data_IF_762979895517
#
_entry.id   IF_762979895517
#
_cell.length_a   1.000
_cell.length_b   1.000
_cell.length_c   1.000
_cell.angle_alpha   90.00
_cell.angle_beta   90.00
_cell.angle_gamma   90.00
#
_symmetry.space_group_name_H-M   'P 1'
#
loop_
_entity.id
_entity.type
_entity.pdbx_description
1 polymer ?
#
# COMPACT_ATOMS: atom_id res chain seq x y z
N UNK A 1 -5.92 2.40 -14.65
CA UNK A 1 -5.68 3.74 -14.18
C UNK A 1 -5.99 4.49 -12.57
N UNK A 2 -5.46 3.73 -11.57
CA UNK A 2 -5.69 4.16 -10.17
C UNK A 2 -5.20 5.37 -9.77
N UNK A 3 -6.68 6.31 -9.13
CA UNK A 3 -6.32 7.63 -9.06
C UNK A 3 -6.17 7.89 -7.48
N UNK A 4 -5.47 7.35 -6.82
CA UNK A 4 -5.86 7.39 -5.22
C UNK A 4 -5.21 8.99 -4.75
N UNK A 5 -5.96 8.92 -3.62
CA UNK A 5 -5.64 10.23 -2.46
C UNK A 5 -4.22 10.50 -2.71
N UNK A 6 -4.05 11.94 -2.86
CA UNK A 6 -2.64 12.43 -3.09
C UNK A 6 -1.52 11.66 -4.34
N UNK A 7 -1.79 10.71 -5.15
CA UNK A 7 -0.94 10.79 -6.37
C UNK A 7 -1.96 10.06 -7.19
N UNK A 8 -1.34 10.48 -8.46
CA UNK A 8 -1.65 9.76 -9.89
C UNK A 8 -0.67 9.34 -9.89
N UNK A 9 -0.91 7.51 -10.31
CA UNK A 9 -0.71 6.23 -10.70
C UNK A 9 -0.88 5.95 -12.22
N UNK A 10 -0.52 6.09 -13.15
CA UNK A 10 -0.53 5.30 -14.10
C UNK A 10 0.36 4.61 -15.18
N UNK A 11 0.20 4.05 -16.05
CA UNK A 11 1.58 3.23 -16.80
C UNK A 11 1.63 4.16 -18.33
N UNK A 12 2.97 4.26 -18.18
CA UNK A 12 3.53 4.15 -20.24
C UNK A 12 3.52 2.82 -20.66
N UNK A 13 3.15 2.72 -21.81
CA UNK A 13 2.83 1.84 -22.94
C UNK A 13 4.28 1.18 -23.32
N UNK A 14 4.08 -0.08 -23.59
CA UNK A 14 5.40 -0.43 -24.10
C UNK A 14 6.09 -0.62 -25.01
N UNK A 15 6.75 -0.12 -25.83
CA UNK A 15 7.47 0.44 -26.79
C UNK A 15 8.28 -0.78 -27.23
N UNK A 16 8.21 -0.87 -28.60
CA UNK A 16 9.03 -2.14 -29.12
C UNK A 16 10.66 -1.69 -29.41
N UNK A 17 11.19 -2.40 -28.37
CA UNK A 17 13.10 -2.50 -28.56
C UNK A 17 12.95 -1.61 -26.86
N UNK A 18 14.88 -1.48 -26.69
CA UNK A 18 14.82 -1.02 -25.71
C UNK A 18 14.98 1.02 -25.92
N UNK A 19 14.14 1.72 -25.20
CA UNK A 19 14.33 2.96 -25.34
C UNK A 19 14.34 3.89 -24.33
N UNK A 20 15.11 5.20 -24.44
CA UNK A 20 14.54 6.07 -23.06
C UNK A 20 13.14 6.77 -23.51
N UNK A 21 12.94 6.51 -22.24
CA UNK A 21 11.31 7.58 -22.04
C UNK A 21 12.02 8.13 -21.07
N UNK A 22 11.36 9.99 -21.46
CA UNK A 22 11.69 10.97 -20.99
C UNK A 22 9.69 11.10 -20.82
N UNK A 23 9.68 11.76 -19.18
CA UNK A 23 8.16 11.87 -18.87
C UNK A 23 8.35 13.11 -17.55
N UNK A 24 7.31 14.00 -17.39
CA UNK A 24 6.78 14.87 -16.65
C UNK A 24 5.73 14.64 -16.43
N UNK A 25 5.26 15.22 -15.27
CA UNK A 25 4.04 15.28 -14.53
C UNK A 25 3.74 16.50 -14.29
N UNK A 26 3.00 17.53 -14.28
CA UNK A 26 2.80 19.12 -14.05
C UNK A 26 1.59 19.49 -13.60
N UNK A 27 1.13 20.37 -12.64
CA UNK A 27 -0.18 20.70 -12.66
C UNK A 27 -0.72 21.10 -13.86
N UNK A 28 -2.23 21.02 -14.70
CA UNK A 28 -2.26 21.43 -15.54
C UNK A 28 -2.15 22.59 -15.80
N UNK A 29 -2.57 23.79 -15.14
CA UNK A 29 -2.39 25.29 -15.10
C UNK A 29 -0.77 25.82 -15.45
N UNK A 30 0.11 24.64 -15.35
CA UNK A 30 1.55 25.24 -15.64
C UNK A 30 1.56 24.54 -16.99
N UNK A 31 1.15 23.39 -17.45
CA UNK A 31 1.20 22.72 -18.95
C UNK A 31 1.21 23.75 -20.20
N UNK A 32 0.41 25.24 -19.71
CA UNK A 32 0.33 26.47 -20.88
C UNK A 32 1.55 26.79 -21.01
N UNK A 33 2.75 26.75 -20.02
CA UNK A 33 3.75 26.91 -20.39
C UNK A 33 4.58 26.22 -21.33
N UNK A 34 4.05 25.24 -22.08
CA UNK A 34 4.73 24.62 -23.20
C UNK A 34 3.45 23.91 -23.87
N UNK A 35 3.69 25.03 -24.90
CA UNK A 35 2.34 25.46 -26.02
C UNK A 35 2.21 24.36 -26.85
N UNK A 36 4.02 24.02 -28.00
CA UNK A 36 3.75 23.52 -28.70
C UNK A 36 5.06 22.30 -28.08
N UNK A 37 4.90 21.54 -28.63
CA UNK A 37 6.59 19.97 -29.04
C UNK A 37 7.58 20.32 -28.96
N UNK A 38 8.15 21.80 -29.42
CA UNK A 38 9.26 22.12 -29.00
C UNK A 38 9.89 22.65 -27.72
N UNK A 39 8.54 23.07 -26.99
CA UNK A 39 9.03 23.90 -25.57
C UNK A 39 8.81 22.10 -24.42
N UNK A 40 7.68 21.49 -24.95
CA UNK A 40 6.78 20.05 -24.60
C UNK A 40 8.66 19.44 -24.45
N UNK A 41 9.41 19.22 -25.94
CA UNK A 41 10.65 18.19 -25.97
C UNK A 41 11.92 19.35 -24.98
N UNK A 42 12.14 20.43 -24.75
CA UNK A 42 13.05 20.81 -24.00
C UNK A 42 12.78 20.91 -21.95
N UNK A 43 11.79 20.83 -22.07
CA UNK A 43 11.12 20.56 -20.85
C UNK A 43 11.70 18.85 -20.22
N UNK A 44 10.68 18.36 -21.18
CA UNK A 44 11.40 16.91 -21.21
C UNK A 44 12.82 15.88 -21.03
N UNK A 45 13.50 16.81 -21.86
CA UNK A 45 14.77 16.28 -21.92
C UNK A 45 15.47 17.25 -20.53
N UNK A 46 15.13 18.67 -20.14
CA UNK A 46 15.78 19.21 -18.87
C UNK A 46 15.39 19.27 -17.68
N UNK A 47 14.10 18.59 -17.33
CA UNK A 47 13.35 18.27 -16.34
C UNK A 47 12.82 17.24 -15.89
N UNK A 48 12.47 16.67 -17.10
CA UNK A 48 11.41 15.22 -17.41
C UNK A 48 12.51 14.02 -16.55
N UNK A 49 11.80 13.24 -15.86
CA UNK A 49 12.13 11.82 -15.41
C UNK A 49 12.95 11.17 -16.56
N UNK A 50 14.29 10.62 -16.59
CA UNK A 50 14.80 9.39 -17.63
C UNK A 50 14.61 8.59 -17.67
N UNK A 51 13.96 7.24 -18.02
CA UNK A 51 14.27 5.49 -17.78
C UNK A 51 14.26 5.09 -18.78
N UNK A 52 15.24 3.81 -18.98
CA UNK A 52 16.02 3.28 -20.14
C UNK A 52 15.05 1.67 -19.93
N UNK A 53 14.20 1.52 -20.58
CA UNK A 53 13.35 0.13 -20.78
C UNK A 53 12.87 -0.40 -21.81
N UNK A 54 12.66 -1.20 -21.68
CA UNK A 54 12.08 -2.21 -23.05
C UNK A 54 10.53 -2.71 -22.35
N UNK A 55 9.94 -2.32 -21.46
CA UNK A 55 8.63 -2.62 -20.59
C UNK A 55 7.69 -1.47 -20.37
N UNK A 56 6.76 -1.54 -19.89
CA UNK A 56 6.03 -0.42 -19.11
C UNK A 56 6.69 0.53 -17.85
N UNK A 57 6.03 1.84 -18.12
CA UNK A 57 6.93 2.40 -16.82
C UNK A 57 5.79 2.75 -16.26
N UNK A 58 5.42 2.50 -15.06
CA UNK A 58 4.70 3.03 -13.71
C UNK A 58 5.15 4.75 -14.02
N UNK A 59 4.48 5.31 -13.68
CA UNK A 59 4.33 6.74 -13.13
C UNK A 59 3.62 7.63 -12.22
N UNK A 60 4.20 8.29 -11.52
CA UNK A 60 3.29 8.63 -10.14
C UNK A 60 3.57 10.02 -9.76
N UNK A 61 2.73 11.01 -9.51
CA UNK A 61 2.64 12.25 -8.82
C UNK A 61 2.03 12.40 -7.90
N UNK A 62 2.71 12.32 -6.61
CA UNK A 62 2.57 12.06 -5.20
C UNK A 62 1.90 13.56 -4.32
N UNK A 63 2.16 14.57 -5.15
CA UNK A 63 1.69 15.97 -4.56
C UNK A 63 0.28 16.59 -4.96
N UNK A 64 -0.53 15.65 -5.98
CA UNK A 64 -1.74 16.01 -6.10
C UNK A 64 -2.82 16.24 -4.62
N UNK A 65 -3.89 16.74 -5.16
CA UNK A 65 -4.89 16.84 -4.29
C UNK A 65 -5.94 16.45 -4.85
N UNK A 66 -7.05 15.96 -4.16
CA UNK A 66 -8.73 15.82 -5.19
C UNK A 66 -9.06 17.12 -6.15
N UNK A 67 -9.57 16.51 -7.02
CA UNK A 67 -10.24 17.44 -8.33
C UNK A 67 -8.77 18.42 -8.38
N UNK A 68 -7.80 18.03 -8.54
CA UNK A 68 -6.37 18.73 -8.89
C UNK A 68 -6.61 18.14 -10.78
N UNK A 69 -6.14 19.09 -11.59
CA UNK A 69 -5.72 18.68 -12.84
C UNK A 69 -4.24 18.63 -13.07
N UNK A 70 -3.84 17.54 -13.93
CA UNK A 70 -2.78 17.27 -13.87
C UNK A 70 -2.67 16.91 -15.47
N UNK A 71 -1.47 17.46 -15.98
CA UNK A 71 -0.98 17.05 -17.32
C UNK A 71 0.38 16.02 -17.39
N UNK A 72 0.03 14.82 -17.69
CA UNK A 72 1.22 14.12 -18.23
C UNK A 72 2.20 14.33 -19.69
N UNK A 73 3.64 14.94 -19.69
CA UNK A 73 4.22 14.71 -20.99
C UNK A 73 4.72 13.47 -20.78
N UNK A 74 5.17 12.63 -22.37
CA UNK A 74 6.40 11.99 -22.12
C UNK A 74 6.46 11.62 -23.87
N UNK A 75 7.83 10.99 -23.91
CA UNK A 75 8.63 11.23 -24.91
C UNK A 75 9.55 10.03 -25.21
N UNK A 76 9.44 9.17 -26.00
CA UNK A 76 10.62 8.11 -26.59
C UNK A 76 11.36 8.59 -27.21
N UNK A 77 12.98 8.03 -26.80
CA UNK A 77 14.46 8.22 -27.55
C UNK A 77 14.55 6.98 -27.63
N UNK A 78 14.30 6.17 -29.47
CA UNK A 78 15.39 5.33 -29.92
C UNK A 78 16.87 5.11 -29.45
N UNK A 79 17.50 4.08 -30.02
CA UNK A 79 18.77 3.63 -29.63
C UNK A 79 19.42 4.06 -30.62
N UNK A 80 18.96 4.87 -31.59
CA UNK A 80 19.47 5.45 -32.63
C UNK A 80 19.50 7.11 -32.63
N UNK A 81 18.89 7.40 -31.25
CA UNK A 81 18.78 8.95 -31.06
C UNK A 81 17.67 9.92 -30.88
N UNK A 82 16.48 8.86 -31.91
CA UNK A 82 15.50 9.26 -32.86
C UNK A 82 14.32 9.55 -31.66
N UNK A 83 13.45 11.01 -31.33
CA UNK A 83 12.59 10.82 -30.77
C UNK A 83 11.68 10.81 -31.44
N UNK A 84 10.82 10.83 -30.68
CA UNK A 84 9.29 9.67 -30.84
C UNK A 84 8.13 10.83 -30.57
N UNK A 85 7.46 10.48 -30.91
CA UNK A 85 5.98 12.02 -30.93
C UNK A 85 5.88 12.17 -28.96
N UNK A 86 5.45 13.43 -29.17
CA UNK A 86 4.66 13.58 -27.66
C UNK A 86 3.86 12.99 -26.92
N UNK A 87 3.61 12.46 -26.36
CA UNK A 87 2.42 12.03 -25.36
C UNK A 87 2.06 13.56 -24.73
N UNK A 88 0.44 14.00 -24.72
CA UNK A 88 -0.19 14.49 -23.42
C UNK A 88 -1.12 13.60 -23.09
N UNK A 89 -1.35 14.04 -22.44
CA UNK A 89 -2.69 12.96 -21.37
C UNK A 89 -2.76 14.09 -20.59
N UNK A 90 -3.96 14.61 -19.78
CA UNK A 90 -4.68 15.33 -18.99
C UNK A 90 -5.44 14.31 -17.87
N UNK A 91 -5.31 14.58 -17.01
CA UNK A 91 -5.93 13.71 -15.50
C UNK A 91 -6.47 14.46 -14.19
N UNK A 92 -8.04 14.11 -14.07
CA UNK A 92 -8.39 15.13 -12.72
C UNK A 92 -8.18 13.84 -11.30
N UNK A 93 -7.57 14.63 -10.63
CA UNK A 93 -7.50 13.61 -9.67
C UNK A 93 -9.07 13.26 -9.23
N UNK A 94 -9.38 12.28 -8.34
CA UNK A 94 -10.47 11.76 -7.68
C UNK A 94 -10.44 11.99 -6.15
N UNK A 95 -11.70 12.41 -5.20
CA UNK A 95 -11.28 11.78 -3.99
C UNK A 95 -11.52 9.95 -3.69
N UNK A 96 -10.49 9.76 -2.85
CA UNK A 96 -10.04 8.37 -2.39
C UNK A 96 -11.45 7.79 -1.82
N UNK A 97 -12.23 7.14 -2.33
CA UNK A 97 -13.77 6.43 -1.56
C UNK A 97 -13.40 4.73 -1.31
N UNK A 98 -13.80 5.00 -0.17
CA UNK A 98 -13.77 3.41 0.15
C UNK A 98 -14.84 2.22 -0.16
N UNK A 99 -14.27 1.28 -0.63
CA UNK A 99 -15.43 0.26 -1.07
C UNK A 99 -16.37 -0.45 -0.12
N UNK A 100 -17.58 -1.15 -0.21
CA UNK A 100 -18.46 -1.15 1.08
C UNK A 100 -18.24 -2.78 1.09
N UNK A 101 -16.87 -2.98 1.07
CA UNK A 101 -16.08 -4.81 1.91
C UNK A 101 -16.50 -4.73 3.46
N UNK A 102 -17.22 -5.19 3.71
CA UNK A 102 -17.37 -5.70 4.71
C UNK A 102 -16.21 -6.45 5.64
N UNK A 103 -15.12 -5.85 6.20
CA UNK A 103 -14.07 -6.34 6.45
C UNK A 103 -14.11 -6.55 7.72
N UNK A 104 -13.81 -7.43 8.81
CA UNK A 104 -13.95 -8.04 10.36
C UNK A 104 -12.58 -8.63 10.61
N UNK A 105 -11.97 -8.15 11.44
CA UNK A 105 -10.98 -8.82 12.27
C UNK A 105 -11.38 -9.52 13.43
N UNK A 106 -10.75 -10.69 13.79
CA UNK A 106 -10.90 -11.71 15.17
C UNK A 106 -9.79 -11.52 16.12
N UNK A 107 -9.19 -11.34 16.85
CA UNK A 107 -8.14 -11.62 17.30
C UNK A 107 -8.39 -12.78 17.97
N UNK A 108 -7.72 -14.34 17.43
CA UNK A 108 -7.69 -15.56 17.88
C UNK A 108 -6.63 -15.58 18.78
N UNK A 109 -5.27 -15.61 18.49
CA UNK A 109 -4.53 -15.52 19.74
C UNK A 109 -3.34 -14.43 19.88
N UNK A 110 -3.10 -13.76 21.07
CA UNK A 110 -1.76 -12.96 21.63
C UNK A 110 -1.16 -13.55 21.70
N UNK A 111 -0.38 -14.43 21.95
CA UNK A 111 0.79 -14.70 22.61
C UNK A 111 1.90 -14.16 22.15
N UNK A 112 3.06 -13.82 22.37
CA UNK A 112 4.31 -13.46 22.02
C UNK A 112 4.75 -13.74 20.72
N UNK A 113 4.81 -15.23 20.65
CA UNK A 113 5.47 -15.75 19.58
C UNK A 113 4.24 -16.32 18.54
N UNK A 114 2.92 -16.32 18.82
CA UNK A 114 2.24 -16.77 18.19
C UNK A 114 0.78 -16.07 18.31
N UNK A 115 0.63 -14.76 17.84
CA UNK A 115 -0.51 -14.14 17.66
C UNK A 115 -1.18 -14.04 16.46
N UNK A 116 -2.25 -14.26 16.58
CA UNK A 116 -2.98 -14.83 15.36
C UNK A 116 -4.67 -13.60 15.16
N UNK A 117 -4.87 -13.18 14.03
CA UNK A 117 -5.82 -11.93 13.55
C UNK A 117 -6.33 -12.51 12.34
N UNK A 118 -7.80 -13.13 12.93
CA UNK A 118 -8.38 -14.19 11.36
C UNK A 118 -8.98 -12.60 11.21
N UNK A 119 -9.06 -12.64 9.41
CA UNK A 119 -9.42 -11.82 8.41
C UNK A 119 -10.66 -12.29 7.66
N UNK A 120 -11.62 -11.77 8.23
CA UNK A 120 -12.90 -11.79 6.77
C UNK A 120 -13.19 -10.82 6.43
N UNK A 121 -13.49 -11.63 4.45
CA UNK A 121 -14.21 -9.92 4.04
C UNK A 121 -15.19 -9.90 3.09
N UNK A 122 -16.37 -9.64 3.39
CA UNK A 122 -17.98 -10.13 2.27
C UNK A 122 -17.63 -8.96 0.89
N UNK A 123 -18.40 -9.13 0.04
CA UNK A 123 -18.57 -8.41 -0.93
C UNK A 123 -17.61 -8.67 -2.35
N UNK A 124 -16.86 -9.40 -2.23
CA UNK A 124 -16.19 -10.36 -3.52
C UNK A 124 -15.34 -11.04 -3.15
N UNK A 125 -15.21 -12.12 -4.35
CA UNK A 125 -15.17 -13.11 -4.55
C UNK A 125 -13.40 -13.29 -3.88
N UNK A 126 -12.40 -12.26 -4.10
CA UNK A 126 -11.08 -12.62 -3.88
C UNK A 126 -10.30 -11.57 -2.90
N UNK A 127 -9.95 -11.38 -2.25
CA UNK A 127 -9.35 -10.43 -1.99
C UNK A 127 -7.81 -10.60 -1.12
N UNK A 128 -6.93 -9.28 -1.15
CA UNK A 128 -5.81 -9.32 -0.76
C UNK A 128 -5.84 -8.56 0.54
N UNK A 129 -4.94 -8.27 1.13
CA UNK A 129 -5.19 -7.55 2.47
C UNK A 129 -3.70 -7.35 2.96
N UNK A 130 -4.05 -5.49 3.31
CA UNK A 130 -2.59 -4.45 3.37
C UNK A 130 -2.65 -4.54 4.78
N UNK A 131 -1.56 -5.10 5.82
CA UNK A 131 -1.66 -4.45 7.07
C UNK A 131 -0.71 -3.35 7.64
N UNK A 132 -0.70 -3.13 8.52
CA UNK A 132 0.62 -2.31 9.81
C UNK A 132 0.30 -3.09 10.65
N UNK A 133 1.31 -3.51 12.12
CA UNK A 133 1.18 -3.50 12.89
C UNK A 133 2.56 -2.51 13.57
N UNK A 134 1.91 -2.41 14.52
CA UNK A 134 3.03 -0.91 15.07
C UNK A 134 2.94 -1.11 16.90
N UNK A 135 3.73 -0.46 17.68
CA UNK A 135 3.54 0.24 18.44
C UNK A 135 2.64 1.20 18.81
N UNK A 136 1.63 1.40 19.81
CA UNK A 136 0.92 2.20 20.59
C UNK A 136 1.03 3.68 20.66
N UNK A 137 2.31 3.79 20.46
CA UNK A 137 3.06 4.92 20.85
C UNK A 137 3.35 5.48 19.06
N UNK A 138 3.92 5.05 18.42
CA UNK A 138 4.54 4.89 16.92
C UNK A 138 2.81 5.17 15.97
N UNK A 139 1.80 4.20 16.88
CA UNK A 139 0.29 4.49 15.93
C UNK A 139 0.01 5.99 16.10
N UNK A 140 -0.02 6.57 17.25
CA UNK A 140 -0.36 8.18 17.24
C UNK A 140 0.84 9.10 16.08
N UNK A 141 2.31 8.77 16.09
CA UNK A 141 3.32 9.75 15.89
C UNK A 141 3.25 9.33 13.83
N UNK A 142 3.22 8.30 13.71
CA UNK A 142 3.51 8.01 12.49
C UNK A 142 1.55 7.72 11.34
N UNK A 143 1.21 7.09 12.22
CA UNK A 143 -0.16 6.85 11.77
C UNK A 143 -1.22 7.94 11.73
N UNK A 144 -1.33 8.90 13.26
CA UNK A 144 -1.99 9.75 13.04
C UNK A 144 -3.25 9.35 14.09
N UNK A 145 -3.17 8.24 15.14
CA UNK A 145 -3.97 8.01 16.30
C UNK A 145 -4.97 7.50 15.62
N UNK A 146 -5.91 7.26 14.36
CA UNK A 146 -7.06 7.06 14.17
C UNK A 146 -6.47 5.89 13.17
N UNK A 147 -7.86 4.88 12.85
CA UNK A 147 -8.03 4.21 11.10
C UNK A 147 -7.99 5.13 10.13
N UNK A 148 -8.57 5.88 10.59
CA UNK A 148 -9.20 6.33 9.14
C UNK A 148 -7.47 7.39 8.39
N UNK A 149 -6.57 7.91 9.17
CA UNK A 149 -5.48 8.12 8.88
C UNK A 149 -4.53 7.61 8.77
N UNK A 150 -4.53 6.17 9.23
CA UNK A 150 -3.67 5.10 9.17
C UNK A 150 -4.36 4.25 7.80
N UNK A 151 -5.30 4.03 7.78
CA UNK A 151 -5.76 3.99 6.30
C UNK A 151 -5.54 5.00 4.99
N UNK A 152 -5.32 5.89 5.15
CA UNK A 152 -4.67 7.04 4.32
C UNK A 152 -3.82 7.04 4.05
N UNK A 153 -2.54 6.77 5.13
CA UNK A 153 -1.21 6.50 5.18
C UNK A 153 -0.80 5.72 4.44
N UNK A 154 -1.68 4.23 4.55
CA UNK A 154 -1.09 2.82 4.02
C UNK A 154 -1.56 2.84 2.35
N UNK A 155 -2.33 3.63 1.84
CA UNK A 155 -2.77 4.02 0.44
C UNK A 155 -1.54 4.82 -0.09
N UNK A 156 -1.27 5.61 0.56
CA UNK A 156 -0.57 6.81 0.09
C UNK A 156 1.25 6.78 -0.26
N UNK A 157 1.67 5.62 1.03
CA UNK A 157 2.78 4.88 1.44
C UNK A 157 2.52 3.53 0.76
N UNK A 158 1.97 2.79 -0.44
CA UNK A 158 2.20 1.14 -0.55
C UNK A 158 3.36 0.76 -0.49
N UNK A 159 4.77 1.62 -0.68
CA UNK A 159 5.99 0.17 -0.46
C UNK A 159 6.67 0.67 0.47
N UNK A 160 5.86 1.29 1.73
CA UNK A 160 6.84 1.55 3.12
C UNK A 160 6.67 -0.05 3.29
N UNK A 161 7.80 -0.01 4.34
CA UNK A 161 8.65 -1.35 4.82
C UNK A 161 7.48 -2.23 6.04
N UNK A 162 6.87 -0.75 6.49
CA UNK A 162 5.90 -1.36 7.74
C UNK A 162 4.47 -2.10 7.01
N UNK A 163 4.61 -1.47 5.88
CA UNK A 163 3.33 -2.25 5.14
C UNK A 163 3.25 -3.57 4.34
N UNK A 164 2.27 -4.45 5.28
CA UNK A 164 2.84 -5.84 4.68
C UNK A 164 1.97 -6.40 3.76
N UNK A 165 1.60 -7.11 2.58
CA UNK A 165 1.02 -6.84 1.62
C UNK A 165 0.39 -8.75 1.38
N UNK A 166 0.03 -9.53 1.71
CA UNK A 166 -0.58 -10.47 2.04
C UNK A 166 -0.39 -11.76 0.68
N UNK A 167 -0.34 -10.09 -0.96
CA UNK A 167 -0.37 -11.15 -2.02
C UNK A 167 1.35 -11.77 -1.90
N UNK A 168 2.28 -11.14 -1.07
CA UNK A 168 3.82 -11.98 -1.06
C UNK A 168 3.78 -12.81 0.16
N UNK A 169 5.04 -13.42 -0.47
CA UNK A 169 4.95 -15.19 0.23
C UNK A 169 5.32 -14.87 1.58
N UNK A 170 5.97 -13.80 2.28
CA UNK A 170 6.00 -13.65 4.01
C UNK A 170 4.82 -13.43 4.11
N UNK A 171 4.29 -12.57 4.02
CA UNK A 171 3.21 -12.23 4.50
C UNK A 171 1.72 -12.59 3.90
N UNK A 172 1.88 -14.01 3.43
CA UNK A 172 0.60 -14.54 2.70
C UNK A 172 -0.28 -15.05 4.15
N UNK A 173 -1.72 -14.92 4.65
CA UNK A 173 -2.50 -15.41 5.52
C UNK A 173 -2.10 -17.09 5.34
N UNK A 174 -2.01 -17.56 6.64
CA UNK A 174 -2.44 -19.04 7.24
C UNK A 174 -3.30 -19.32 7.44
N UNK A 175 -4.20 -20.21 6.79
CA UNK A 175 -5.69 -20.76 7.30
C UNK A 175 -6.43 -19.38 7.41
N UNK A 176 -6.19 -18.39 6.71
CA UNK A 176 -7.20 -17.38 6.53
C UNK A 176 -6.98 -16.49 7.79
N UNK A 177 -5.54 -16.51 8.19
CA UNK A 177 -5.18 -15.39 9.77
C UNK A 177 -4.06 -14.71 9.15
N UNK A 178 -3.89 -13.78 9.83
CA UNK A 178 -2.33 -13.10 9.73
C UNK A 178 -1.96 -13.77 10.94
N UNK A 179 -0.43 -13.85 10.61
CA UNK A 179 0.28 -14.89 12.32
C UNK A 179 1.83 -13.85 12.59
N UNK A 180 1.75 -13.62 13.56
CA UNK A 180 2.81 -12.38 13.75
C UNK A 180 3.35 -13.03 15.11
N UNK A 181 5.01 -13.19 15.48
CA UNK A 181 5.76 -13.44 16.45
C UNK A 181 7.21 -12.08 16.67
N UNK A 182 7.28 -12.45 17.70
CA UNK A 182 8.45 -11.74 18.13
C UNK A 182 8.22 -10.46 18.73
N UNK A 183 7.28 -10.44 19.46
CA UNK A 183 6.12 -8.95 20.11
C UNK A 183 6.79 -9.04 21.83
N UNK A 184 7.02 -7.88 22.44
CA UNK A 184 7.19 -7.51 23.54
C UNK A 184 5.59 -7.59 24.10
N UNK A 185 5.53 -8.09 25.98
CA UNK A 185 4.84 -8.96 26.33
C UNK A 185 4.30 -7.47 27.16
N UNK A 186 5.38 -6.17 27.19
CA UNK A 186 5.40 -5.31 28.36
C UNK A 186 4.57 -3.87 27.20
N UNK A 187 4.44 -3.80 25.93
CA UNK A 187 3.58 -3.46 25.20
C UNK A 187 2.52 -3.14 24.76
N UNK A 188 1.64 -2.76 23.87
CA UNK A 188 0.24 -2.07 23.33
C UNK A 188 0.50 -2.13 21.70
N UNK A 189 0.18 -3.02 20.93
CA UNK A 189 0.14 -3.09 19.80
C UNK A 189 -0.94 -2.81 18.85
N UNK A 190 -1.49 -1.87 17.77
CA UNK A 190 -2.52 -2.04 16.90
C UNK A 190 -1.69 -2.37 15.51
N UNK A 191 -2.76 -3.27 15.34
CA UNK A 191 -3.01 -3.40 13.89
C UNK A 191 -3.95 -3.16 12.96
N UNK A 192 -3.70 -2.45 11.66
CA UNK A 192 -4.64 -2.09 10.99
C UNK A 192 -4.71 -2.83 9.96
N UNK A 193 -5.39 -2.90 9.27
CA UNK A 193 -5.94 -4.27 8.14
C UNK A 193 -7.05 -3.33 6.90
N UNK A 194 -6.75 -3.73 5.65
CA UNK A 194 -7.54 -3.28 4.72
C UNK A 194 -7.81 -4.24 3.63
N UNK A 195 -8.99 -4.41 3.26
CA UNK A 195 -8.68 -5.59 1.91
C UNK A 195 -8.98 -4.54 0.94
N UNK A 196 -7.83 -5.21 -0.05
CA UNK A 196 -8.23 -4.31 -1.80
C UNK A 196 -8.61 -5.76 -2.76
N UNK A 197 -9.57 -5.10 -3.27
CA UNK A 197 -10.08 -6.27 -4.37
C UNK A 197 -9.64 -6.04 -5.57
N UNK A 198 -9.97 -7.05 -6.40
CA UNK A 198 -9.41 -7.05 -7.95
C UNK A 198 -9.18 -6.23 -8.49
N UNK A 199 -10.20 -5.01 -8.46
CA UNK A 199 -9.94 -3.99 -9.03
C UNK A 199 -9.41 -2.81 -8.30
N UNK A 200 -8.30 -3.30 -7.26
CA UNK A 200 -7.49 -2.00 -6.64
C UNK A 200 -8.40 -1.11 -5.54
N UNK A 201 -9.69 -1.18 -5.03
CA UNK A 201 -10.51 -0.28 -4.61
C UNK A 201 -10.38 -1.29 -3.24
N UNK A 202 -10.11 -0.16 -1.77
CA UNK A 202 -9.89 -0.25 -0.73
C UNK A 202 -10.95 -0.88 0.54
N UNK A 203 -11.20 -1.28 0.93
CA UNK A 203 -12.59 -1.47 2.40
C UNK A 203 -11.86 -0.30 3.29
N UNK A 204 -12.74 -0.24 4.23
CA UNK A 204 -12.59 0.75 5.40
C UNK A 204 -11.78 0.25 6.02
N UNK A 205 -10.88 0.79 6.61
CA UNK A 205 -9.85 0.26 7.54
C UNK A 205 -10.29 -0.06 9.00
N UNK A 206 -9.52 -1.73 9.62
CA UNK A 206 -10.20 -1.88 10.37
C UNK A 206 -8.78 -2.28 11.50
N UNK A 207 -9.36 -1.77 12.71
CA UNK A 207 -7.94 -1.90 14.01
C UNK A 207 -8.31 -3.02 14.99
N UNK A 208 -7.46 -3.52 15.32
CA UNK A 208 -7.32 -4.68 16.53
C UNK A 208 -6.11 -4.32 17.61
N UNK A 209 -6.23 -3.61 19.06
CA UNK A 209 -5.86 -3.73 19.56
C UNK A 209 -5.71 -4.79 20.62
N UNK A 210 -4.10 -4.70 21.44
CA UNK A 210 -3.76 -5.74 22.10
C UNK A 210 -2.40 -5.71 22.69
N UNK A 211 -2.53 -6.64 24.11
CA UNK A 211 -0.69 -6.61 24.64
C UNK A 211 -0.69 -7.85 24.39
N UNK A 212 0.48 -8.65 24.11
CA UNK A 212 0.98 -10.12 23.64
C UNK A 212 1.19 -10.66 25.52
N UNK A 213 0.64 -12.03 25.87
CA UNK A 213 1.08 -12.81 26.58
C UNK A 213 2.37 -13.35 26.54
N UNK A 214 2.64 -13.99 27.72
CA UNK A 214 3.58 -14.76 27.58
C UNK A 214 3.65 -16.05 27.15
N UNK A 215 4.38 -16.93 26.15
CA UNK A 215 3.92 -18.34 25.64
C UNK A 215 3.76 -19.28 26.76
N UNK A 216 3.28 -19.23 27.93
CA UNK A 216 3.29 -20.21 29.21
C UNK A 216 2.11 -21.15 28.61
N UNK A 217 2.93 -22.16 27.96
CA UNK A 217 2.10 -23.62 28.37
C UNK A 217 2.01 -24.09 29.40
N UNK A 218 1.52 -23.89 30.35
CA UNK A 218 1.47 -25.01 31.79
C UNK A 218 0.97 -25.90 31.59
N UNK A 219 1.93 -26.60 31.06
CA UNK A 219 1.55 -27.95 31.08
C UNK A 219 2.49 -28.97 32.47
N UNK A 220 0.54 -28.67 32.67
CA UNK A 220 0.51 -29.72 34.16
C UNK A 220 0.53 -30.82 34.00
N UNK A 221 2.00 -31.46 33.83
CA UNK A 221 2.17 -32.98 34.10
C UNK A 221 1.78 -33.68 35.06
N UNK A 222 0.67 -33.82 35.55
CA UNK A 222 0.15 -35.25 36.64
C UNK A 222 0.87 -35.97 36.54
N UNK A 223 1.82 -36.03 37.14
CA UNK A 223 3.03 -36.83 37.44
C UNK A 223 2.91 -38.00 38.64
N UNK A 224 1.98 -37.19 39.91
CA UNK A 224 1.80 -38.31 40.47
C UNK A 224 0.28 -38.63 41.71
N UNK A 225 -0.35 -39.61 41.52
CA UNK A 225 -1.37 -39.89 42.18
C UNK A 225 -1.92 -39.32 42.96
N UNK A 226 -1.05 -38.93 43.89
CA UNK A 226 -0.88 -38.22 45.30
C UNK A 226 -1.24 -36.58 45.78
N UNK A 227 -1.20 -36.51 44.33
CA UNK A 227 -1.31 -34.65 44.17
C UNK A 227 -3.40 -34.18 44.35
N UNK A 228 -4.39 -35.55 44.40
CA UNK A 228 -5.38 -35.36 44.30
C UNK A 228 -5.97 -35.28 45.81
N UNK A 229 -5.18 -35.73 47.12
CA UNK A 229 -5.52 -35.83 48.21
C UNK A 229 -5.05 -35.12 49.51
N UNK A 230 -4.85 -33.96 48.99
CA UNK A 230 -4.41 -32.24 50.09
C UNK A 230 -4.34 -33.04 50.96
N UNK A 231 -2.70 -33.60 51.32
CA UNK A 231 -1.82 -34.12 52.79
C UNK A 231 -1.04 -33.34 52.80
#
# INVERSE_FOLDING_TARGET
EVIVHRRLSTTLPIFAGRVAIYYNIVPSYMATAYPDDTYRKEMLLTEGTRVITDKSVPVSYDKAKAGDKLTLFAMAVDSEGKFGKILVKEYTTKNFEYNDIDLKLNLTDYKVDDTKIEVTAEGAEKFVYVYAMVESEEWTEVYGGTKKKAGEFMIANPTDSRICDTSKANYALVDGKIQIAGLNMDEEYVIVVMAVAADGSYSQPQTVYFTPIANIGIVVKKTDANWAEGK
#
